data_IF_664889486259
#
_entry.id   IF_664889486259
#
_cell.length_a   1.000
_cell.length_b   1.000
_cell.length_c   1.000
_cell.angle_alpha   90.00
_cell.angle_beta   90.00
_cell.angle_gamma   90.00
#
_symmetry.space_group_name_H-M   'P 1'
#
loop_
_entity.id
_entity.type
_entity.pdbx_description
1 polymer ?
#
# COMPACT_ATOMS: atom_id res chain seq x y z
N UNK A 1 21.06 -0.21 8.68
CA UNK A 1 19.56 -0.28 8.94
C UNK A 1 19.88 -0.26 7.75
N UNK A 2 18.77 -1.55 6.64
CA UNK A 2 18.76 -1.23 5.34
C UNK A 2 16.98 -0.50 4.86
N UNK A 3 17.28 0.53 4.43
CA UNK A 3 16.73 1.79 4.39
C UNK A 3 15.81 1.48 3.26
N UNK A 4 15.72 0.29 2.44
CA UNK A 4 14.76 -0.43 1.71
C UNK A 4 13.54 -1.36 1.77
N UNK A 5 13.70 -1.83 2.90
CA UNK A 5 13.09 -2.99 3.21
C UNK A 5 11.89 -2.64 3.61
N UNK A 6 11.20 -3.03 3.18
CA UNK A 6 9.23 -2.79 3.92
C UNK A 6 8.85 -3.50 4.96
N UNK A 7 8.01 -3.02 5.79
CA UNK A 7 7.43 -4.18 6.62
C UNK A 7 6.13 -4.83 6.20
N UNK A 8 5.38 -5.62 6.99
CA UNK A 8 4.21 -6.50 6.72
C UNK A 8 3.08 -5.54 6.27
N UNK A 9 2.44 -4.51 6.96
CA UNK A 9 2.07 -2.95 6.51
C UNK A 9 2.32 -2.88 5.74
N UNK A 10 3.12 -2.42 5.50
CA UNK A 10 4.07 -1.70 3.94
C UNK A 10 3.42 -2.34 2.94
N UNK A 11 4.33 -3.87 2.86
CA UNK A 11 4.06 -4.72 1.76
C UNK A 11 2.39 -5.11 1.73
N UNK A 12 1.85 -5.13 2.52
CA UNK A 12 -0.02 -5.50 2.14
C UNK A 12 -0.24 -4.29 1.59
N UNK A 13 -0.14 -3.10 1.93
CA UNK A 13 -0.79 -2.01 1.49
C UNK A 13 -0.30 -1.49 0.16
N UNK A 14 1.19 -1.89 -0.38
CA UNK A 14 1.83 -1.23 -1.10
C UNK A 14 1.54 -2.65 -2.25
N UNK A 15 1.20 -4.07 -1.73
CA UNK A 15 0.54 -4.78 -2.60
C UNK A 15 -0.30 -4.69 -3.21
N UNK A 16 -1.60 -4.48 -2.76
CA UNK A 16 -2.50 -3.51 -2.82
C UNK A 16 -2.75 -2.56 -3.91
N UNK A 17 -2.17 -1.71 -3.89
CA UNK A 17 -2.00 -0.37 -4.74
C UNK A 17 -1.42 -1.38 -5.98
N UNK A 18 -0.37 -2.03 -5.94
CA UNK A 18 0.43 -2.51 -7.01
C UNK A 18 -1.43 -3.31 -8.00
N UNK A 19 -1.60 -3.99 -7.48
CA UNK A 19 -2.11 -5.47 -7.70
C UNK A 19 -3.46 -4.11 -8.36
N UNK A 20 -4.06 -3.11 -8.09
CA UNK A 20 -5.04 -2.24 -8.57
C UNK A 20 -4.21 -1.63 -9.16
N UNK A 21 -2.94 -1.26 -9.63
CA UNK A 21 -2.31 -0.05 -10.64
C UNK A 21 -2.43 1.17 -9.67
N UNK A 22 -3.65 2.33 -9.94
CA UNK A 22 -4.14 3.32 -9.21
C UNK A 22 -5.25 3.31 -8.29
N UNK A 23 -5.27 3.57 -7.34
CA UNK A 23 -6.55 3.85 -6.20
C UNK A 23 -6.88 4.83 -6.06
N UNK A 24 -8.44 5.61 -6.02
CA UNK A 24 -8.53 6.50 -5.44
C UNK A 24 -9.49 5.90 -3.88
N UNK A 25 -9.49 6.46 -2.97
CA UNK A 25 -9.68 6.05 -2.13
C UNK A 25 -10.37 7.35 -0.80
N UNK A 26 -10.95 7.20 -0.05
CA UNK A 26 -10.39 7.66 1.15
C UNK A 26 -9.72 7.11 2.53
N UNK A 27 -9.10 7.62 3.32
CA UNK A 27 -8.46 6.87 4.10
C UNK A 27 -9.21 5.92 5.20
N UNK A 28 -10.85 6.53 5.55
CA UNK A 28 -11.82 5.37 6.11
C UNK A 28 -12.09 4.10 5.37
N UNK A 29 -12.17 4.74 3.95
CA UNK A 29 -12.65 3.14 3.52
C UNK A 29 -11.33 2.47 3.15
N UNK A 30 -9.80 2.78 3.08
CA UNK A 30 -8.86 1.57 2.97
C UNK A 30 -8.62 1.24 4.08
N UNK A 31 -8.75 2.27 5.23
CA UNK A 31 -8.53 1.25 6.59
C UNK A 31 -9.73 0.72 6.61
N UNK A 32 -10.82 0.21 6.45
CA UNK A 32 -11.62 -0.85 6.28
C UNK A 32 -11.62 -1.87 5.63
N UNK A 33 -10.90 -1.39 4.12
CA UNK A 33 -10.63 -2.34 3.32
C UNK A 33 -9.13 -3.28 3.44
N UNK A 34 -8.62 -3.05 4.04
CA UNK A 34 -7.06 -3.35 4.31
C UNK A 34 -7.04 -4.19 6.06
N UNK A 35 -8.30 -3.42 6.32
CA UNK A 35 -8.04 -3.77 8.17
C UNK A 35 -7.04 -3.64 8.72
N UNK A 36 -6.41 -2.21 8.37
CA UNK A 36 -5.43 -1.40 9.08
C UNK A 36 -6.38 -0.09 9.81
N UNK A 37 -5.66 -0.22 11.52
CA UNK A 37 -6.67 1.48 11.79
C UNK A 37 -5.69 2.63 11.28
N UNK A 38 -6.73 3.18 11.18
CA UNK A 38 -6.54 4.40 10.57
C UNK A 38 -5.37 5.53 10.84
N UNK A 39 -5.26 5.59 12.19
CA UNK A 39 -3.46 6.15 12.49
C UNK A 39 -2.46 5.40 11.67
N UNK A 40 -1.98 4.06 12.03
CA UNK A 40 -1.39 3.16 11.14
C UNK A 40 -1.41 3.64 9.75
N UNK A 41 -2.37 3.35 9.50
CA UNK A 41 -2.44 3.59 7.76
C UNK A 41 -1.78 4.91 7.41
N UNK A 42 -2.32 6.19 7.84
CA UNK A 42 -1.66 7.18 7.71
C UNK A 42 -0.22 7.25 7.65
N UNK A 43 0.54 6.58 9.21
CA UNK A 43 2.01 6.32 8.97
C UNK A 43 2.33 5.59 8.08
N UNK A 44 2.07 4.49 7.45
CA UNK A 44 2.33 3.86 7.01
C UNK A 44 2.50 4.72 5.28
N UNK A 45 1.28 5.25 4.76
CA UNK A 45 1.56 5.98 3.58
C UNK A 45 2.30 6.79 3.65
N UNK A 46 2.69 7.79 4.89
CA UNK A 46 3.62 9.25 4.72
C UNK A 46 5.13 8.51 4.66
N UNK A 47 5.56 6.53 4.79
CA UNK A 47 6.64 6.03 4.97
C UNK A 47 6.87 5.51 3.97
N UNK A 48 5.72 5.25 3.35
CA UNK A 48 5.94 4.78 1.61
C UNK A 48 5.98 5.67 0.59
N UNK A 49 5.51 6.93 0.81
CA UNK A 49 6.04 8.11 0.47
C UNK A 49 7.39 8.20 -0.09
N UNK A 50 7.49 8.80 1.27
CA UNK A 50 9.03 9.41 1.68
C UNK A 50 10.09 7.96 1.40
N UNK A 51 9.93 7.07 1.49
CA UNK A 51 10.73 5.91 0.34
C UNK A 51 10.42 5.80 -0.68
N UNK A 52 9.44 6.79 -1.51
CA UNK A 52 9.51 6.75 -2.79
C UNK A 52 8.73 5.02 -3.16
N UNK A 53 8.04 4.68 -2.82
CA UNK A 53 7.60 3.24 -3.50
C UNK A 53 6.02 3.84 -4.02
N UNK A 54 5.58 4.62 -3.38
CA UNK A 54 3.98 5.66 -3.88
C UNK A 54 4.05 6.97 -3.59
N UNK A 55 3.10 7.44 -4.86
CA UNK A 55 2.82 8.34 -4.92
C UNK A 55 1.65 8.94 -4.27
N UNK A 56 0.91 9.62 -3.24
CA UNK A 56 -0.47 10.72 -3.38
C UNK A 56 -0.78 11.81 -3.95
N UNK A 57 -1.89 11.78 -4.51
CA UNK A 57 -2.29 12.88 -5.34
C UNK A 57 -3.46 13.66 -4.52
N UNK A 58 -3.29 14.71 -4.10
CA UNK A 58 -4.82 14.83 -3.31
C UNK A 58 -6.31 15.32 -4.65
N UNK A 59 -7.24 14.66 -3.92
CA UNK A 59 -8.43 15.06 -5.03
C UNK A 59 -9.63 15.31 -3.82
N UNK A 60 -10.41 16.84 -3.81
CA UNK A 60 -11.50 16.62 -3.14
C UNK A 60 -11.01 15.86 -1.15
N UNK A 61 -12.32 15.06 -1.44
CA UNK A 61 -12.49 14.04 -0.06
C UNK A 61 -11.68 13.49 -0.21
N UNK A 62 -11.17 12.84 -0.88
CA UNK A 62 -10.42 11.65 -1.24
C UNK A 62 -8.72 11.64 -1.35
N UNK A 63 -7.57 10.67 -1.79
CA UNK A 63 -6.75 11.20 -2.39
C UNK A 63 -6.18 9.59 -3.44
N UNK A 64 -5.41 9.64 -4.37
CA UNK A 64 -5.32 8.49 -5.21
C UNK A 64 -3.85 8.26 -4.62
N UNK A 65 -3.72 7.01 -4.27
CA UNK A 65 -2.31 6.09 -4.31
C UNK A 65 -2.07 5.54 -5.73
N UNK A 66 -0.87 5.42 -6.18
CA UNK A 66 -0.41 5.19 -6.95
C UNK A 66 0.86 4.48 -7.28
N UNK A 67 1.35 3.00 -7.29
CA UNK A 67 2.65 2.69 -7.65
C UNK A 67 3.86 3.72 -7.92
N UNK A 68 5.01 3.82 -7.60
CA UNK A 68 6.06 4.34 -8.63
C UNK A 68 6.57 3.75 -9.24
N UNK A 69 7.17 2.31 -8.61
CA UNK A 69 7.38 1.01 -8.92
C UNK A 69 7.08 0.35 -10.20
N UNK A 70 7.96 0.15 -11.39
CA UNK A 70 7.23 -0.73 -12.00
C UNK A 70 7.52 -2.18 -11.75
N UNK A 71 8.52 -2.28 -11.23
CA UNK A 71 9.03 -3.87 -10.38
C UNK A 71 8.74 -4.13 -9.32
N UNK A 72 7.77 -5.03 -9.01
CA UNK A 72 8.16 -5.16 -7.37
C UNK A 72 8.92 -6.41 -6.92
N UNK A 73 9.83 -6.55 -5.97
CA UNK A 73 10.88 -6.86 -5.02
C UNK A 73 9.98 -8.40 -5.20
N UNK A 74 10.51 -9.69 -5.60
CA UNK A 74 10.40 -10.80 -5.26
C UNK A 74 9.14 -11.14 -3.78
N UNK A 75 9.95 -10.41 -2.74
CA UNK A 75 10.00 -10.64 -1.16
C UNK A 75 8.71 -9.94 -0.92
N UNK A 76 8.21 -8.83 -1.37
CA UNK A 76 6.72 -8.61 -1.78
C UNK A 76 5.66 -9.29 -2.47
N UNK A 77 5.98 -9.95 -3.56
CA UNK A 77 5.41 -10.73 -4.36
C UNK A 77 5.10 -11.90 -3.44
N UNK A 78 6.03 -12.95 -2.92
CA UNK A 78 5.69 -13.83 -1.78
C UNK A 78 5.13 -13.83 -0.98
N UNK A 79 5.16 -12.54 -0.08
CA UNK A 79 4.08 -11.99 0.68
C UNK A 79 2.88 -11.91 0.63
N UNK A 80 2.66 -11.48 -0.63
CA UNK A 80 1.17 -11.04 -1.05
C UNK A 80 0.60 -12.36 -1.71
N UNK A 81 0.95 -13.47 -2.27
CA UNK A 81 1.09 -14.84 -2.47
C UNK A 81 0.14 -15.56 -1.32
N UNK A 82 0.90 -15.31 -0.46
CA UNK A 82 0.81 -16.60 1.24
C UNK A 82 -0.10 -15.75 2.02
N UNK A 83 -0.59 -14.24 2.19
CA UNK A 83 -1.65 -13.56 2.37
C UNK A 83 -2.80 -13.36 2.10
N UNK A 84 -2.65 -13.20 0.87
CA UNK A 84 -3.77 -12.34 -0.54
C UNK A 84 -4.45 -14.04 -1.70
N UNK A 85 -3.89 -15.22 -1.02
CA UNK A 85 -4.98 -16.17 -1.24
C UNK A 85 -6.23 -16.51 -0.49
N UNK A 86 -6.74 -15.48 0.11
CA UNK A 86 -7.75 -15.25 0.68
C UNK A 86 -8.74 -14.13 0.18
N UNK A 87 -7.93 -13.23 -0.55
CA UNK A 87 -8.77 -11.91 -0.88
C UNK A 87 -9.50 -12.74 -2.27
N UNK A 88 -9.08 -13.31 -3.17
CA UNK A 88 -9.53 -13.59 -4.39
C UNK A 88 -10.22 -15.39 -4.09
N UNK A 89 -11.53 -14.69 -4.07
CA UNK A 89 -12.77 -15.85 -4.27
C UNK A 89 -13.92 -15.17 -4.61
#
# INVERSE_FOLDING_TARGET
>A
MNKNRLDNIQKLLFGYIWLNGSIVCSKPSLSLKLNIPKYLLGKTIKELTEKRWIRTTGRGKGFRLESIKKEVPKYIIDFMEKNFQKYVC
#
